data_IF_910601109315
#
_entry.id   IF_910601109315
#
_cell.length_a   1.000
_cell.length_b   1.000
_cell.length_c   1.000
_cell.angle_alpha   90.00
_cell.angle_beta   90.00
_cell.angle_gamma   90.00
#
_symmetry.space_group_name_H-M   'P 1'
#
loop_
_entity.id
_entity.type
_entity.pdbx_description
1 polymer ?
#
# COMPACT_ATOMS: atom_id res chain seq x y z
N UNK A 1 -6.56 20.85 17.54
CA UNK A 1 -6.62 21.83 16.51
C UNK A 1 -4.61 21.47 16.24
N UNK A 2 -4.14 21.06 14.96
CA UNK A 2 -2.78 21.29 15.20
C UNK A 2 -2.62 22.16 14.61
N UNK A 3 -1.72 22.94 15.90
CA UNK A 3 -1.39 24.17 15.60
C UNK A 3 0.11 25.00 15.05
N UNK A 4 0.94 23.66 14.70
CA UNK A 4 2.04 23.91 14.16
C UNK A 4 2.70 22.90 13.02
N UNK A 5 2.57 22.80 11.93
CA UNK A 5 3.34 20.89 11.73
C UNK A 5 4.97 21.59 11.31
N UNK A 6 5.76 19.98 11.07
CA UNK A 6 7.03 20.35 11.03
C UNK A 6 6.96 19.09 9.63
N UNK A 7 8.08 19.63 8.82
CA UNK A 7 8.62 19.05 7.62
C UNK A 7 9.86 17.71 8.13
N UNK A 8 9.59 17.00 8.04
CA UNK A 8 10.47 15.90 8.08
C UNK A 8 11.20 15.03 7.48
N UNK A 9 12.36 14.31 6.62
CA UNK A 9 12.53 13.39 5.59
C UNK A 9 12.23 12.18 6.02
N UNK A 10 11.29 11.38 5.98
CA UNK A 10 11.41 9.87 6.28
C UNK A 10 12.39 9.08 6.21
N UNK A 11 12.73 8.28 6.98
CA UNK A 11 14.07 7.46 6.65
C UNK A 11 13.54 6.31 6.12
N UNK A 12 14.50 5.16 5.13
CA UNK A 12 13.90 4.24 4.63
C UNK A 12 13.32 3.21 5.51
N UNK A 13 13.71 3.30 6.79
CA UNK A 13 13.59 2.12 7.72
C UNK A 13 12.44 2.46 8.71
N UNK A 14 11.99 3.85 8.86
CA UNK A 14 10.73 4.32 8.65
C UNK A 14 9.59 4.00 7.96
N UNK A 15 10.09 3.91 6.84
CA UNK A 15 9.22 3.87 5.76
C UNK A 15 8.30 2.27 5.70
N UNK A 16 9.65 1.43 5.53
CA UNK A 16 9.14 0.26 5.50
C UNK A 16 8.63 -0.60 7.19
N UNK A 17 8.93 0.33 8.43
CA UNK A 17 7.69 0.05 9.09
C UNK A 17 6.76 0.34 9.84
N UNK A 18 6.28 1.30 8.63
CA UNK A 18 4.79 1.70 8.50
C UNK A 18 4.21 1.61 7.04
N UNK A 19 4.97 0.29 6.35
CA UNK A 19 4.31 0.06 5.02
C UNK A 19 3.62 -1.04 5.82
N UNK A 20 2.12 -1.17 5.25
CA UNK A 20 1.46 -2.43 5.39
C UNK A 20 1.66 -3.51 4.40
N UNK A 21 2.31 -2.90 3.24
CA UNK A 21 3.02 -4.43 2.80
C UNK A 21 4.06 -5.41 2.90
N UNK A 22 4.06 -6.19 3.30
CA UNK A 22 4.96 -6.97 4.07
C UNK A 22 4.14 -8.58 3.38
N UNK A 23 5.18 -9.20 2.29
CA UNK A 23 6.18 -8.58 1.80
C UNK A 23 5.77 -7.35 1.12
N UNK A 24 7.22 -6.83 0.44
CA UNK A 24 6.76 -6.01 -0.61
C UNK A 24 6.77 -6.02 -1.56
N UNK A 25 5.94 -4.73 -2.18
CA UNK A 25 5.29 -4.86 -3.97
C UNK A 25 6.45 -5.35 -4.37
N UNK A 26 6.38 -6.54 -5.35
CA UNK A 26 7.26 -6.88 -6.41
C UNK A 26 7.05 -6.54 -7.78
N UNK A 27 6.00 -6.53 -7.73
CA UNK A 27 5.31 -6.70 -9.07
C UNK A 27 4.87 -5.23 -9.28
N UNK A 28 5.02 -4.33 -10.64
CA UNK A 28 4.56 -2.82 -10.54
C UNK A 28 2.98 -3.01 -11.45
N UNK A 29 2.68 -3.95 -11.58
CA UNK A 29 1.66 -4.41 -12.93
C UNK A 29 0.47 -4.23 -11.68
N UNK A 30 -1.03 -3.91 -12.19
CA UNK A 30 -2.03 -3.54 -10.99
C UNK A 30 -3.17 -5.36 -11.20
N UNK A 31 -2.85 -5.63 -12.05
CA UNK A 31 -3.59 -7.45 -12.71
C UNK A 31 -3.25 -7.96 -13.65
N UNK A 32 -3.15 -9.22 -13.35
CA UNK A 32 -2.35 -10.38 -13.79
C UNK A 32 -4.00 -11.23 -13.95
N UNK A 33 -4.26 -11.59 -15.37
CA UNK A 33 -5.21 -12.95 -15.66
C UNK A 33 -6.82 -12.26 -15.12
N UNK A 34 -7.02 -11.06 -14.95
CA UNK A 34 -7.78 -10.42 -14.73
C UNK A 34 -8.47 -10.13 -13.23
N UNK A 35 -7.53 -10.24 -12.05
CA UNK A 35 -7.69 -10.34 -10.87
C UNK A 35 -6.47 -9.48 -10.47
N UNK A 36 -6.19 -8.82 -9.30
CA UNK A 36 -5.63 -7.91 -8.81
C UNK A 36 -4.39 -9.15 -8.43
N UNK A 37 -2.68 -8.74 -8.79
CA UNK A 37 -1.92 -9.28 -8.62
C UNK A 37 -1.35 -9.59 -7.80
N UNK A 38 -1.28 -10.92 -6.90
CA UNK A 38 -0.12 -11.30 -5.86
C UNK A 38 0.88 -10.28 -5.77
N UNK A 39 1.08 -9.50 -4.72
CA UNK A 39 1.91 -8.77 -3.80
C UNK A 39 2.50 -7.73 -5.50
N UNK A 40 1.06 -7.54 -6.30
CA UNK A 40 1.18 -6.55 -7.13
C UNK A 40 0.52 -5.44 -6.31
N UNK A 41 0.95 -4.10 -7.19
CA UNK A 41 0.27 -2.79 -6.49
C UNK A 41 -1.19 -2.36 -5.81
N UNK A 42 -2.05 -3.64 -6.41
CA UNK A 42 -3.56 -3.75 -5.81
C UNK A 42 -3.68 -5.13 -4.57
N UNK A 43 -2.56 -5.07 -4.56
CA UNK A 43 -2.50 -6.66 -3.48
C UNK A 43 -3.67 -6.22 -2.14
N UNK A 44 -4.91 -7.18 -1.94
CA UNK A 44 -5.75 -6.67 -0.94
C UNK A 44 -5.68 -6.17 0.23
N UNK A 45 -4.43 -6.28 1.14
CA UNK A 45 -4.06 -5.17 2.40
C UNK A 45 -4.29 -3.81 2.15
N UNK A 46 -4.20 -3.35 0.94
CA UNK A 46 -3.90 -1.55 0.92
C UNK A 46 -5.21 -0.92 0.33
N UNK A 47 -5.90 -1.89 -0.15
CA UNK A 47 -7.94 -0.78 -0.46
C UNK A 47 -8.28 -2.33 -0.49
N UNK A 48 -9.97 -1.76 0.73
CA UNK A 48 -10.93 -2.82 0.50
C UNK A 48 -11.56 -2.34 -1.07
N UNK A 49 -10.68 -3.75 -1.92
CA UNK A 49 -11.48 -3.78 -3.14
C UNK A 49 -12.60 -4.27 -3.12
N UNK A 50 -13.58 -3.01 -3.78
CA UNK A 50 -15.06 -3.16 -4.05
C UNK A 50 -16.00 -3.59 -2.70
N UNK A 51 -16.90 -2.91 -2.18
CA UNK A 51 -17.38 -2.52 -1.42
C UNK A 51 -19.32 -3.11 -2.04
N UNK A 52 -18.91 -3.42 -3.09
CA UNK A 52 -19.88 -4.67 -3.85
C UNK A 52 -19.40 -6.22 -4.16
N UNK A 53 -19.58 -6.90 -2.88
CA UNK A 53 -19.57 -8.03 -3.02
C UNK A 53 -21.47 -8.67 -2.02
N UNK A 54 -22.40 -8.39 -2.88
CA UNK A 54 -23.28 -8.38 -2.62
C UNK A 54 -23.82 -6.91 -1.65
#
# INVERSE_FOLDING_TARGET
>A
KCTSGSFEILSPDEIKRISVTNPPIEHPELMEGGKSKERGLMDPPKDPADRNSK
#
